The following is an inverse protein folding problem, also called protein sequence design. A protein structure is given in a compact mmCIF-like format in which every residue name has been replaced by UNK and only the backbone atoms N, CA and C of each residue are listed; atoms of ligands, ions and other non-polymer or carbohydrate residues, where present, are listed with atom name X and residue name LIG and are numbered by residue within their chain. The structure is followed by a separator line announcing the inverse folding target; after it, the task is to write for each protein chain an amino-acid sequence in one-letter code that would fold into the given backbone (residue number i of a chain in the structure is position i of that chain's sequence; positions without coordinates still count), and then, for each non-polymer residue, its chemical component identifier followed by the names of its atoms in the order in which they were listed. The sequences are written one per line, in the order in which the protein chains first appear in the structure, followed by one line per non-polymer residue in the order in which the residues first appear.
data_IF_926713559476
#
_entry.id   IF_926713559476
#
_cell.length_a   1.000
_cell.length_b   1.000
_cell.length_c   1.000
_cell.angle_alpha   90.00
_cell.angle_beta   90.00
_cell.angle_gamma   90.00
#
_symmetry.space_group_name_H-M   'P 1'
#
loop_
_entity.id
_entity.type
_entity.pdbx_description
1 polymer ?
#
# COMPACT_ATOMS: atom_id res chain seq x y z
N UNK A 1 -6.13 -1.05 27.90
CA UNK A 1 -6.06 -1.02 26.76
C UNK A 1 -7.24 -2.64 26.12
N UNK A 2 -8.16 -2.13 25.36
CA UNK A 2 -8.90 -3.66 24.86
C UNK A 2 -8.38 -4.40 24.00
N UNK A 3 -7.94 -3.43 22.94
CA UNK A 3 -7.37 -3.58 21.71
C UNK A 3 -5.71 -2.93 21.74
N UNK A 4 -5.12 -3.90 21.85
CA UNK A 4 -3.50 -3.96 21.70
C UNK A 4 -3.39 -3.66 20.27
N UNK A 5 -4.09 -4.66 19.54
CA UNK A 5 -3.72 -4.82 17.99
C UNK A 5 -4.30 -3.45 17.11
N UNK A 6 -4.57 -2.38 18.05
CA UNK A 6 -4.67 -0.52 17.14
C UNK A 6 -3.61 -0.51 16.82
N UNK A 7 -2.55 -1.00 17.71
CA UNK A 7 -1.06 -0.34 17.44
C UNK A 7 -0.29 -0.95 16.21
N UNK A 8 -1.19 -2.04 15.35
CA UNK A 8 -0.92 -2.09 14.36
C UNK A 8 -0.98 -1.51 12.64
N UNK A 9 -1.69 -0.79 13.35
CA UNK A 9 -2.25 -0.09 12.14
C UNK A 9 -1.57 1.50 11.98
N UNK A 10 -0.89 1.86 13.22
CA UNK A 10 0.61 2.90 12.55
C UNK A 10 1.58 2.63 12.15
N UNK A 11 1.86 1.13 12.93
CA UNK A 11 3.07 0.50 12.41
C UNK A 11 3.14 0.27 10.84
N UNK A 12 1.74 -0.35 10.85
CA UNK A 12 1.85 -0.62 9.17
C UNK A 12 1.98 0.59 7.98
N UNK A 13 1.65 1.92 8.52
CA UNK A 13 1.36 2.86 8.26
C UNK A 13 2.75 3.66 7.51
N UNK A 14 3.50 3.28 8.74
CA UNK A 14 5.23 4.01 9.22
C UNK A 14 5.78 2.60 8.23
N UNK A 15 5.14 0.99 8.11
CA UNK A 15 6.33 0.52 7.34
C UNK A 15 5.95 0.54 6.19
N UNK A 16 5.00 1.30 5.29
CA UNK A 16 4.36 1.28 3.75
C UNK A 16 5.16 2.74 3.82
N UNK A 17 5.45 3.48 4.41
CA UNK A 17 6.30 5.02 3.84
C UNK A 17 7.79 4.51 4.04
N UNK A 18 8.42 4.15 5.19
CA UNK A 18 9.79 3.38 5.04
C UNK A 18 10.21 2.39 3.75
N UNK A 19 9.38 1.17 3.60
CA UNK A 19 9.68 0.38 2.68
C UNK A 19 9.85 1.15 1.16
N UNK A 20 8.74 2.09 0.89
CA UNK A 20 8.79 2.70 -0.27
C UNK A 20 10.12 3.84 -0.46
N UNK A 21 10.63 4.20 0.65
CA UNK A 21 11.75 5.20 0.73
C UNK A 21 13.17 3.88 0.45
N UNK A 22 13.09 2.79 1.06
CA UNK A 22 14.20 1.89 0.68
C UNK A 22 14.10 1.35 -0.46
N UNK A 23 12.89 0.88 -0.93
CA UNK A 23 12.93 0.56 -2.10
C UNK A 23 13.03 1.04 -3.51
N UNK A 24 12.59 2.21 -3.33
CA UNK A 24 13.27 3.58 -3.76
C UNK A 24 14.73 3.26 -3.72
N UNK A 25 15.48 3.75 -3.22
CA UNK A 25 16.73 3.86 -2.52
C UNK A 25 17.77 2.27 -3.40
N UNK A 26 16.77 1.42 -3.41
CA UNK A 26 17.37 -0.13 -3.93
C UNK A 26 17.12 -0.10 -5.15
N UNK A 27 16.21 0.50 -6.04
CA UNK A 27 15.72 0.85 -7.62
C UNK A 27 16.85 1.18 -7.82
N UNK A 28 17.50 2.59 -7.74
CA UNK A 28 18.80 3.15 -8.19
C UNK A 28 19.70 2.25 -8.17
N UNK A 29 19.75 1.56 -7.08
CA UNK A 29 21.34 0.93 -7.42
C UNK A 29 21.47 -0.26 -8.37
N UNK A 30 21.01 -0.39 -9.10
CA UNK A 30 21.03 -1.52 -10.33
C UNK A 30 19.36 -1.55 -10.98
N UNK A 31 18.51 -1.81 -10.32
CA UNK A 31 17.10 -1.86 -11.00
C UNK A 31 16.68 -1.25 -12.42
N UNK A 32 16.76 0.24 -11.68
CA UNK A 32 17.44 1.20 -12.93
C UNK A 32 17.80 1.34 -14.16
N UNK A 33 19.25 0.41 -14.23
CA UNK A 33 19.33 0.18 -15.04
C UNK A 33 19.05 -0.73 -16.28
N UNK A 34 17.74 -1.22 -15.92
CA UNK A 34 17.19 -2.36 -16.72
C UNK A 34 15.67 -1.73 -16.72
N UNK A 35 15.56 -1.23 -15.95
CA UNK A 35 13.90 -0.82 -16.27
C UNK A 35 13.59 0.56 -15.41
N UNK A 36 13.45 1.51 -17.16
CA UNK A 36 13.27 3.09 -16.79
C UNK A 36 11.75 3.18 -16.15
N UNK A 37 11.40 3.75 -15.03
CA UNK A 37 10.05 4.80 -15.21
C UNK A 37 10.34 6.01 -14.85
N UNK A 38 9.47 6.67 -14.98
CA UNK A 38 8.41 7.84 -15.16
C UNK A 38 9.21 8.39 -13.34
N UNK A 39 8.29 7.45 -12.02
CA UNK A 39 8.60 7.42 -11.12
C UNK A 39 8.32 6.06 -10.65
N UNK A 40 8.99 6.18 -8.80
CA UNK A 40 8.75 4.84 -8.34
C UNK A 40 6.99 4.86 -7.84
N UNK A 41 7.34 5.82 -7.02
CA UNK A 41 5.73 6.23 -6.27
C UNK A 41 4.51 6.29 -6.71
N UNK A 42 3.50 5.77 -6.97
CA UNK A 42 2.38 5.77 -8.06
C UNK A 42 1.38 6.81 -7.70
N UNK A 43 1.47 6.83 -6.21
CA UNK A 43 0.59 8.15 -5.21
C UNK A 43 1.42 9.51 -5.60
N UNK A 44 -0.09 10.29 -6.52
CA UNK A 44 0.44 11.49 -6.54
C UNK A 44 1.10 12.35 -5.34
N UNK A 45 0.20 11.89 -4.17
CA UNK A 45 0.12 12.66 -3.09
C UNK A 45 1.97 12.45 -2.74
N UNK A 46 2.40 11.46 -2.52
CA UNK A 46 3.66 11.32 -2.02
C UNK A 46 4.93 11.49 -3.07
N UNK A 47 4.53 11.48 -4.29
CA UNK A 47 5.71 11.00 -5.55
C UNK A 47 6.92 12.07 -5.24
N UNK A 48 7.04 13.30 -4.64
CA UNK A 48 7.61 14.64 -4.54
C UNK A 48 8.45 13.83 -3.70
N UNK A 49 8.08 13.56 -2.52
CA UNK A 49 8.36 13.40 -1.34
C UNK A 49 8.89 11.69 -1.25
N UNK A 50 8.81 11.00 -2.04
CA UNK A 50 9.49 9.54 -2.73
C UNK A 50 11.07 9.90 -2.86
N UNK A 51 10.50 10.83 -4.09
CA UNK A 51 11.95 11.14 -5.15
C UNK A 51 12.79 12.08 -4.43
N UNK A 52 12.61 12.49 -3.30
CA UNK A 52 13.69 13.17 -2.68
C UNK A 52 14.24 12.21 -1.61
N UNK A 53 13.84 11.24 -1.53
CA UNK A 53 13.94 10.51 -0.63
C UNK A 53 13.95 10.86 1.13
N UNK A 54 12.57 11.31 1.22
CA UNK A 54 12.96 12.35 2.41
C UNK A 54 12.27 11.39 3.86
N UNK A 55 13.34 10.81 4.27
CA UNK A 55 13.10 10.48 5.80
C UNK A 55 12.13 10.56 6.44
N UNK A 56 12.16 11.86 7.07
CA UNK A 56 10.94 12.63 8.15
C UNK A 56 10.03 13.38 7.31
N UNK A 57 8.63 12.24 7.14
CA UNK A 57 7.54 13.14 6.49
C UNK A 57 6.23 13.23 7.34
N UNK A 58 6.05 14.75 8.47
CA UNK A 58 5.33 15.14 8.95
C UNK A 58 3.58 14.60 8.65
N UNK A 59 3.54 15.01 7.00
CA UNK A 59 2.18 14.57 6.73
C UNK A 59 1.96 13.13 6.98
N UNK A 60 2.71 11.90 6.57
CA UNK A 60 2.43 10.77 7.06
C UNK A 60 2.50 10.61 8.37
N UNK A 61 2.99 10.99 9.42
CA UNK A 61 3.27 10.93 10.88
C UNK A 61 1.57 11.86 11.47
N UNK A 62 1.43 12.39 10.63
CA UNK A 62 -0.26 12.94 10.96
C UNK A 62 -0.79 12.18 10.36
N UNK A 63 -1.21 11.31 9.20
CA UNK A 63 -1.64 11.00 8.72
C UNK A 63 -2.05 9.42 9.87
N UNK A 64 -1.11 8.46 10.18
CA UNK A 64 -0.82 7.62 11.01
C UNK A 64 -1.36 7.88 12.51
N UNK A 65 -1.30 9.09 12.97
CA UNK A 65 -2.26 9.67 14.35
C UNK A 65 -3.18 9.97 13.97
N UNK A 66 -3.62 10.30 12.84
CA UNK A 66 -5.20 10.37 12.74
C UNK A 66 -6.37 9.02 12.44
N UNK A 67 -5.49 7.97 11.70
CA UNK A 67 -5.71 6.51 11.66
C UNK A 67 -5.82 6.18 12.88
N UNK A 68 -5.00 6.22 13.59
CA UNK A 68 -4.59 5.82 15.36
C UNK A 68 -5.58 6.48 16.33
N UNK A 69 -6.12 7.22 15.67
CA UNK A 69 -6.74 7.92 16.64
C UNK A 69 -8.31 7.83 16.55
N UNK A 70 -8.67 7.57 15.16
CA UNK A 70 -10.26 7.27 14.69
C UNK A 70 -10.19 5.49 15.36
N UNK A 71 -9.57 4.65 15.32
CA UNK A 71 -9.59 3.61 15.22
C UNK A 71 -9.59 3.51 17.08
N UNK A 72 -8.85 4.03 17.74
CA UNK A 72 -8.78 4.79 19.23
C UNK A 72 -10.35 5.05 19.67
N UNK A 73 -10.98 5.38 19.19
CA UNK A 73 -11.93 5.92 19.01
C UNK A 73 -13.48 4.74 19.15
N UNK A 74 -12.71 4.24 17.89
CA UNK A 74 -14.17 3.15 17.05
C UNK A 74 -13.91 1.90 18.32
N UNK A 75 -12.52 1.71 19.43
CA UNK A 75 -12.72 0.67 19.73
C UNK A 75 -13.21 1.09 21.51
N UNK A 76 -13.26 2.11 21.81
CA UNK A 76 -13.40 2.75 23.14
C UNK A 76 -15.15 3.48 23.63
N UNK A 77 -15.63 3.74 21.84
CA UNK A 77 -17.03 3.69 22.21
C UNK A 77 -18.03 2.92 21.70
N UNK A 78 -17.94 1.76 22.89
CA UNK A 78 -19.06 0.76 23.29
C UNK A 78 -20.34 1.26 23.08
N UNK A 79 -20.89 2.65 23.52
CA UNK A 79 -22.00 3.22 23.65
C UNK A 79 -22.97 3.20 22.41
N UNK A 80 -21.91 3.63 20.93
CA UNK A 80 -22.58 4.25 19.49
C UNK A 80 -22.40 3.31 18.78
N UNK A 81 -22.25 2.10 18.80
CA UNK A 81 -21.94 1.38 17.56
C UNK A 81 -21.74 0.09 18.27
N UNK A 82 -22.33 -1.07 17.56
CA UNK A 82 -22.20 -2.57 17.83
C UNK A 82 -20.77 -3.28 17.38
N UNK A 83 -20.74 -4.39 18.11
CA UNK A 83 -19.26 -5.14 18.43
C UNK A 83 -18.67 -5.19 16.66
N UNK A 84 -19.29 -4.52 15.46
CA UNK A 84 -19.02 -4.87 14.19
C UNK A 84 -18.02 -3.57 13.87
N UNK A 85 -18.41 -2.29 14.41
CA UNK A 85 -17.60 -1.41 13.93
C UNK A 85 -16.02 -1.36 14.35
N UNK A 86 -15.72 -1.71 15.22
CA UNK A 86 -14.22 -1.69 15.31
C UNK A 86 -13.52 -2.95 14.38
N UNK A 87 -14.21 -3.63 14.36
CA UNK A 87 -13.19 -5.07 13.56
C UNK A 87 -13.52 -4.24 12.06
N UNK A 88 -14.76 -3.83 11.74
CA UNK A 88 -14.63 -3.82 10.38
C UNK A 88 -14.04 -2.42 9.75
N UNK A 89 -13.75 -1.19 10.85
CA UNK A 89 -12.72 -0.42 10.31
C UNK A 89 -10.93 -0.59 9.93
N UNK A 90 -11.08 -1.79 11.55
CA UNK A 90 -9.29 -2.00 11.42
C UNK A 90 -9.25 -3.16 9.93
N UNK A 91 -10.39 -3.80 9.68
CA UNK A 91 -10.31 -4.53 8.50
C UNK A 91 -10.22 -3.76 7.22
N UNK A 92 -10.54 -2.32 7.15
CA UNK A 92 -10.15 -1.70 6.16
C UNK A 92 -8.93 -1.09 6.12
N UNK A 93 -8.46 -0.83 7.45
CA UNK A 93 -6.74 -0.47 7.35
C UNK A 93 -5.63 -1.58 6.65
N UNK A 94 -6.07 -2.74 7.62
CA UNK A 94 -5.11 -4.33 6.95
C UNK A 94 -5.86 -4.43 5.75
N UNK A 95 -7.03 -4.50 5.12
CA UNK A 95 -6.74 -4.41 3.79
C UNK A 95 -6.58 -3.70 2.65
N UNK A 96 -6.12 -2.23 3.01
CA UNK A 96 -5.63 -1.33 2.40
C UNK A 96 -4.21 -1.80 2.42
N UNK A 97 -3.38 -1.79 3.74
CA UNK A 97 -1.71 -1.85 3.79
C UNK A 97 -1.23 -3.04 3.71
N UNK A 98 -1.91 -4.14 3.82
CA UNK A 98 -1.20 -5.70 3.74
C UNK A 98 -0.78 -5.88 2.30
N UNK A 99 -1.74 -5.67 1.46
CA UNK A 99 -1.23 -6.07 0.37
C UNK A 99 -0.38 -5.35 -0.44
N UNK A 100 0.28 -3.37 0.03
CA UNK A 100 0.78 -2.40 -0.49
C UNK A 100 2.39 -3.38 0.21
N UNK A 101 2.15 -3.55 1.90
CA UNK A 101 3.04 -4.03 2.13
C UNK A 101 4.09 -5.10 1.38
N UNK A 102 3.60 -5.86 1.22
CA UNK A 102 3.92 -7.28 0.11
C UNK A 102 4.30 -6.93 -0.85
N UNK A 103 3.54 -6.31 -1.20
CA UNK A 103 4.21 -5.49 -2.64
C UNK A 103 5.54 -4.94 -2.94
N UNK A 104 6.09 -4.06 -1.62
CA UNK A 104 7.13 -3.63 -1.42
C UNK A 104 8.34 -4.44 -1.12
N UNK A 105 7.77 -5.53 0.18
CA UNK A 105 8.71 -6.35 0.42
C UNK A 105 9.20 -7.37 -0.85
N UNK A 106 8.32 -7.78 -2.00
CA UNK A 106 8.49 -8.23 -3.07
C UNK A 106 9.33 -7.54 -4.14
N UNK A 107 9.40 -5.85 -4.04
CA UNK A 107 9.95 -5.06 -4.88
C UNK A 107 11.36 -5.22 -4.31
N UNK A 108 11.27 -5.02 -2.88
CA UNK A 108 12.89 -5.14 -2.23
C UNK A 108 13.62 -6.35 -2.98
N UNK A 109 13.22 -7.55 -2.26
CA UNK A 109 13.82 -8.56 -2.55
C UNK A 109 14.17 -8.76 -4.23
N UNK A 110 13.87 -8.54 -5.11
CA UNK A 110 13.48 -8.63 -6.17
C UNK A 110 14.53 -7.49 -6.90
N UNK A 111 14.99 -6.34 -6.08
CA UNK A 111 15.93 -5.18 -6.24
C UNK A 111 17.28 -5.61 -5.63
N UNK A 112 17.15 -6.28 -4.22
CA UNK A 112 18.38 -6.51 -3.88
C UNK A 112 18.71 -7.60 -4.58
N UNK A 113 18.07 -8.49 -5.34
CA UNK A 113 18.63 -9.61 -6.35
C UNK A 113 18.90 -9.24 -7.35
N UNK A 114 18.89 -8.47 -7.99
CA UNK A 114 19.74 -7.92 -9.27
C UNK A 114 20.84 -7.20 -8.93
N UNK A 115 20.58 -6.20 -7.92
CA UNK A 115 21.80 -5.46 -7.35
C UNK A 115 23.06 -6.72 -7.46
N UNK A 116 22.89 -7.98 -6.55
CA UNK A 116 23.49 -8.76 -6.20
C UNK A 116 24.24 -9.16 -7.32
N UNK A 117 23.39 -9.65 -8.69
CA UNK A 117 23.56 -10.72 -9.69
C UNK A 117 23.11 -9.89 -10.94
N UNK A 118 24.10 -9.22 -11.16
CA UNK A 118 23.68 -7.97 -12.44
C UNK A 118 23.85 -8.21 -13.72
N UNK A 119 24.00 -9.88 -13.79
CA UNK A 119 23.97 -10.33 -15.60
C UNK A 119 22.58 -11.19 -15.35
N UNK A 120 21.56 -11.22 -14.56
CA UNK A 120 20.29 -11.86 -14.79
C UNK A 120 19.41 -11.28 -15.29
N UNK A 121 20.12 -10.26 -16.10
CA UNK A 121 19.19 -9.68 -16.62
C UNK A 121 19.79 -8.66 -17.89
N UNK A 122 19.87 -8.77 -18.89
CA UNK A 122 20.02 -7.94 -20.00
C UNK A 122 18.83 -7.25 -21.25
N UNK A 123 19.43 -6.08 -21.82
CA UNK A 123 18.76 -5.39 -22.11
C UNK A 123 18.27 -4.00 -21.15
N UNK A 124 17.65 -3.35 -21.87
CA UNK A 124 16.11 -2.28 -21.27
C UNK A 124 15.12 -2.25 -21.59
N UNK A 125 13.76 -1.95 -20.41
CA UNK A 125 12.38 -1.27 -21.01
C UNK A 125 12.10 -0.23 -20.05
N UNK A 126 11.38 0.25 -21.17
CA UNK A 126 10.71 1.50 -20.33
C UNK A 126 9.51 1.32 -20.18
N UNK A 127 8.84 1.48 -19.36
CA UNK A 127 7.66 0.82 -18.89
C UNK A 127 6.81 2.99 -18.73
N UNK A 128 5.74 3.64 -19.13
CA UNK A 128 4.94 4.14 -18.87
C UNK A 128 4.09 4.45 -17.29
N UNK A 129 3.85 5.04 -17.03
CA UNK A 129 3.39 5.57 -15.69
C UNK A 129 1.96 4.93 -15.46
N UNK A 130 1.32 4.93 -17.00
CA UNK A 130 -0.20 4.19 -17.00
C UNK A 130 0.05 3.03 -16.74
N UNK A 131 1.27 2.01 -17.57
CA UNK A 131 1.26 0.43 -17.50
C UNK A 131 1.58 0.32 -15.94
N UNK A 132 2.34 0.85 -15.53
CA UNK A 132 2.70 0.83 -13.93
C UNK A 132 1.25 0.94 -13.21
N UNK A 133 0.59 2.10 -13.15
CA UNK A 133 -0.80 1.77 -12.39
C UNK A 133 -1.57 0.70 -12.84
N UNK A 134 -1.54 0.56 -14.81
CA UNK A 134 -2.73 -0.88 -14.97
C UNK A 134 -2.16 -2.40 -14.04
N UNK A 135 -0.58 -2.39 -14.10
CA UNK A 135 -0.03 -3.39 -13.08
C UNK A 135 -0.40 -3.47 -12.00
N UNK A 136 -0.27 -2.19 -11.28
CA UNK A 136 -0.73 -2.58 -9.78
C UNK A 136 -2.41 -2.48 -9.52
N UNK A 137 -3.36 -1.92 -10.51
CA UNK A 137 -4.42 -2.26 -10.87
C UNK A 137 -5.42 -4.13 -10.76
N UNK A 138 -4.02 -4.53 -11.86
CA UNK A 138 -4.33 -6.09 -11.77
C UNK A 138 -3.98 -6.93 -10.12
N UNK A 139 -2.87 -6.68 -9.46
CA UNK A 139 -2.82 -6.94 -8.44
C UNK A 139 -3.73 -6.57 -7.76
N UNK A 140 -4.52 -5.48 -7.09
CA UNK A 140 -6.06 -5.27 -6.41
C UNK A 140 -6.56 -5.77 -6.92
N UNK A 141 -7.12 -6.22 -7.89
CA UNK A 141 -8.60 -7.39 -8.56
C UNK A 141 -8.27 -8.80 -7.83
N UNK A 142 -6.47 -8.89 -8.17
CA UNK A 142 -6.24 -10.13 -7.43
C UNK A 142 -6.57 -10.18 -6.34
N UNK A 143 -6.48 -9.46 -5.29
CA UNK A 143 -6.66 -9.26 -3.97
C UNK A 143 -8.40 -9.36 -3.50
N UNK A 144 -8.61 -8.38 -4.35
CA UNK A 144 -10.36 -8.21 -4.36
C UNK A 144 -10.79 -9.33 -4.43
N UNK A 145 -10.89 -10.25 -5.13
CA UNK A 145 -11.69 -11.83 -5.56
C UNK A 145 -11.04 -12.95 -4.45
N UNK A 146 -10.20 -12.67 -3.60
CA UNK A 146 -9.63 -13.32 -2.78
C UNK A 146 -10.43 -13.12 -1.77
N UNK A 147 -10.61 -11.64 -1.32
CA UNK A 147 -10.87 -11.24 -0.10
C UNK A 147 -12.41 -11.13 -0.29
N UNK A 148 -13.33 -11.25 -1.69
CA UNK A 148 -14.37 -11.67 -1.72
C UNK A 148 -15.28 -12.85 -1.22
N UNK A 149 -14.21 -14.31 -1.63
CA UNK A 149 -14.80 -15.28 -1.07
C UNK A 149 -14.27 -15.39 0.26
N UNK A 150 -13.08 -15.24 0.54
CA UNK A 150 -12.97 -14.92 2.30
C UNK A 150 -14.30 -14.13 2.69
N UNK A 151 -14.89 -13.48 2.80
CA UNK A 151 -15.82 -12.63 3.01
C UNK A 151 -17.25 -13.64 3.22
N UNK A 152 -17.40 -14.03 2.00
CA UNK A 152 -18.82 -14.95 1.87
C UNK A 152 -18.34 -16.19 2.59
N UNK A 153 -17.08 -16.63 2.50
CA UNK A 153 -17.03 -17.74 4.06
C UNK A 153 -16.71 -17.94 4.90
N UNK A 154 -16.00 -16.33 5.74
CA UNK A 154 -16.21 -16.28 6.79
C UNK A 154 -16.83 -15.47 7.43
N UNK A 155 -17.97 -14.99 6.90
CA UNK A 155 -18.73 -13.51 7.29
C UNK A 155 -18.13 -12.56 8.18
N UNK A 156 -17.00 -12.62 8.37
CA UNK A 156 -16.37 -12.11 9.78
C UNK A 156 -16.17 -10.38 9.46
N UNK A 157 -16.67 -9.57 10.14
CA UNK A 157 -16.50 -8.02 10.07
C UNK A 157 -15.30 -7.81 9.75
N UNK A 158 -14.13 -8.08 9.96
CA UNK A 158 -12.90 -7.39 9.66
C UNK A 158 -12.64 -7.89 8.37
N UNK A 159 -12.78 -9.00 7.90
CA UNK A 159 -13.01 -9.38 6.26
C UNK A 159 -13.47 -8.31 5.33
N UNK A 160 -14.83 -8.10 5.86
CA UNK A 160 -15.88 -6.91 5.02
C UNK A 160 -15.21 -5.64 5.24
N UNK A 161 -14.41 -5.66 5.90
CA UNK A 161 -13.29 -4.07 6.41
C UNK A 161 -12.24 -4.38 5.59
N UNK A 162 -11.67 -5.54 5.46
CA UNK A 162 -10.41 -5.43 4.40
C UNK A 162 -10.91 -5.51 2.66
N UNK A 163 -12.05 -5.96 2.59
CA UNK A 163 -12.35 -5.93 0.74
C UNK A 163 -12.76 -4.00 0.48
N UNK A 164 -13.25 -3.86 1.60
CA UNK A 164 -13.80 -2.27 1.79
C UNK A 164 -12.42 -1.37 1.48
N UNK A 165 -11.63 -2.06 2.22
CA UNK A 165 -10.32 -0.93 1.94
C UNK A 165 -9.46 -1.21 0.93
N UNK A 166 -9.26 -2.60 0.04
CA UNK A 166 -9.12 -2.76 -1.05
C UNK A 166 -9.46 -2.39 -2.14
N UNK A 167 -10.88 -1.95 -2.15
CA UNK A 167 -11.76 -1.57 -2.81
C UNK A 167 -11.61 -0.28 -3.30
N UNK A 168 -11.58 0.65 -1.94
CA UNK A 168 -11.16 2.13 -2.07
C UNK A 168 -9.46 2.40 -2.62
N UNK A 169 -8.46 1.51 -2.08
CA UNK A 169 -7.51 1.86 -2.97
C UNK A 169 -7.27 1.34 -4.35
N UNK A 170 -8.52 0.07 -4.80
CA UNK A 170 -8.38 0.29 -6.63
C UNK A 170 -9.26 1.14 -6.99
N UNK A 171 -10.19 1.52 -6.45
CA UNK A 171 -11.03 3.07 -7.03
C UNK A 171 -10.29 4.02 -6.45
N UNK A 172 -8.73 4.47 -6.07
CA UNK A 172 -8.08 5.64 -6.05
C UNK A 172 -7.26 5.14 -6.98
N UNK A 173 -6.65 4.02 -7.07
CA UNK A 173 -5.62 3.76 -9.03
C UNK A 173 -6.83 3.39 -9.87
N UNK A 174 -7.81 3.15 -10.05
CA UNK A 174 -8.13 3.53 -10.90
C UNK A 174 -8.87 4.99 -11.67
N UNK A 175 -8.69 5.97 -10.26
CA UNK A 175 -8.74 7.28 -10.81
C UNK A 175 -7.34 8.38 -11.27
N UNK A 176 -6.61 7.62 -10.40
CA UNK A 176 -4.91 7.83 -10.86
C UNK A 176 -4.78 7.55 -12.38
N UNK A 177 -5.57 6.63 -12.83
CA UNK A 177 -5.52 5.97 -14.17
C UNK A 177 -5.96 6.81 -15.43
N UNK A 178 -6.90 7.32 -14.54
CA UNK A 178 -7.53 8.36 -15.80
C UNK A 178 -7.11 9.81 -15.98
N UNK A 179 -6.47 9.88 -14.16
CA UNK A 179 -5.64 11.26 -14.36
C UNK A 179 -4.42 11.36 -15.47
N UNK A 180 -3.68 9.95 -15.69
CA UNK A 180 -2.67 9.58 -16.60
C UNK A 180 -2.56 9.95 -17.85
N UNK A 181 -1.71 11.16 -18.20
CA UNK A 181 -1.98 11.40 -19.94
C UNK A 181 -1.41 10.18 -20.49
N UNK A 182 -1.86 10.21 -21.64
CA UNK A 182 -1.19 8.98 -22.71
C UNK A 182 0.02 9.59 -22.79
N UNK A 183 0.79 9.52 -22.39
CA UNK A 183 2.58 9.81 -22.91
C UNK A 183 2.72 9.12 -24.31
#
# INVERSE_FOLDING_TARGET
MRHPELFLAPALLLADYYLTLWGAQLAERGYRNHFKSASYELNPVWRDDVAKLKWFNWRHLLLAGIVTALLWWAGETDVLFDDWFFPLMFGMVLGALIPIICQHIANIYTFDFLRRNPNEITGEVTFSMRYAIVASLAHGVTVLVLLIVAAALTQAPVVYGMLLGASVLTLARFNWLRAAKRD
#
